data_IF_498784233172
#
_entry.id   IF_498784233172
#
_cell.length_a   1.000
_cell.length_b   1.000
_cell.length_c   1.000
_cell.angle_alpha   90.00
_cell.angle_beta   90.00
_cell.angle_gamma   90.00
#
_symmetry.space_group_name_H-M   'P 1'
#
loop_
_entity.id
_entity.type
_entity.pdbx_description
1 polymer ?
#
# COMPACT_ATOMS: atom_id res chain seq x y z
N UNK A 1 -8.31 2.54 -18.52
CA UNK A 1 -9.03 1.53 -19.09
C UNK A 1 -10.26 2.35 -19.23
N UNK A 2 -10.89 2.47 -20.72
CA UNK A 2 -11.78 3.11 -20.97
C UNK A 2 -12.81 1.28 -20.85
N UNK A 3 -14.25 1.92 -21.02
CA UNK A 3 -14.74 0.64 -20.72
C UNK A 3 -16.35 1.45 -21.84
N UNK A 4 -16.25 1.46 -23.15
CA UNK A 4 -17.39 2.27 -23.61
C UNK A 4 -18.24 1.13 -24.37
N UNK A 5 -19.03 0.86 -23.52
CA UNK A 5 -20.07 -0.22 -23.26
C UNK A 5 -21.27 -0.05 -22.65
N UNK A 6 -22.71 -0.68 -22.71
CA UNK A 6 -23.76 0.32 -22.54
C UNK A 6 -24.00 -0.18 -21.08
N UNK A 7 -23.50 -0.82 -20.54
CA UNK A 7 -23.47 -1.66 -18.62
C UNK A 7 -22.18 -1.13 -17.80
N UNK A 8 -20.96 0.24 -18.31
CA UNK A 8 -19.67 -0.25 -17.81
C UNK A 8 -19.57 -0.59 -16.62
N UNK A 9 -20.64 -0.55 -15.60
CA UNK A 9 -20.18 -0.70 -14.28
C UNK A 9 -20.14 -2.11 -13.82
N UNK A 10 -21.30 -2.91 -14.80
CA UNK A 10 -21.32 -4.86 -14.28
C UNK A 10 -19.99 -5.28 -14.67
N UNK A 11 -18.83 -4.64 -15.21
CA UNK A 11 -17.36 -4.71 -15.67
C UNK A 11 -16.51 -4.14 -14.52
N UNK A 12 -17.19 -3.98 -13.26
CA UNK A 12 -16.09 -3.02 -12.30
C UNK A 12 -15.07 -4.03 -11.75
N UNK A 13 -15.99 -5.17 -11.06
CA UNK A 13 -15.21 -6.29 -10.09
C UNK A 13 -14.09 -7.30 -10.84
N UNK A 14 -14.30 -7.27 -12.31
CA UNK A 14 -13.17 -7.72 -13.47
C UNK A 14 -11.80 -7.19 -13.83
N UNK A 15 -12.34 -5.61 -13.45
CA UNK A 15 -10.72 -4.71 -13.45
C UNK A 15 -10.03 -4.88 -12.13
N UNK A 16 -8.81 -5.40 -12.52
CA UNK A 16 -7.79 -5.35 -11.25
C UNK A 16 -6.71 -4.19 -11.27
N UNK A 17 -6.10 -3.85 -12.18
CA UNK A 17 -4.88 -3.42 -12.38
C UNK A 17 -5.37 -1.99 -13.69
N UNK A 18 -5.90 -0.51 -13.04
CA UNK A 18 -6.03 0.08 -14.03
C UNK A 18 -5.84 1.45 -12.50
N UNK A 19 -4.72 2.14 -13.47
CA UNK A 19 -4.73 3.78 -12.54
C UNK A 19 -6.23 4.35 -12.22
N UNK A 20 -6.68 4.69 -13.56
CA UNK A 20 -8.30 4.99 -14.20
C UNK A 20 -9.04 4.06 -14.62
N UNK A 21 -10.47 4.34 -14.49
CA UNK A 21 -11.30 3.94 -14.98
C UNK A 21 -12.31 5.08 -15.69
N UNK A 22 -12.56 4.88 -16.88
CA UNK A 22 -13.39 5.53 -17.61
C UNK A 22 -14.71 5.03 -18.48
N UNK A 23 -15.83 5.00 -17.71
CA UNK A 23 -16.73 4.28 -17.78
C UNK A 23 -17.87 5.05 -18.64
N UNK A 24 -18.64 4.26 -20.01
CA UNK A 24 -19.44 4.59 -20.57
C UNK A 24 -19.05 5.37 -21.98
N UNK A 25 -19.78 5.80 -22.45
CA UNK A 25 -19.54 6.74 -24.08
C UNK A 25 -19.44 7.84 -23.69
N UNK A 26 -19.46 8.43 -22.57
CA UNK A 26 -19.51 9.98 -22.47
C UNK A 26 -18.63 10.31 -21.48
N UNK A 27 -17.55 9.30 -21.39
CA UNK A 27 -16.83 9.67 -20.26
C UNK A 27 -15.35 9.34 -20.92
N UNK A 28 -14.67 10.09 -22.10
CA UNK A 28 -13.75 10.11 -22.35
C UNK A 28 -12.14 10.37 -21.51
N UNK A 29 -11.23 9.85 -21.56
CA UNK A 29 -10.07 10.39 -20.66
C UNK A 29 -9.58 11.84 -20.36
N UNK A 30 -9.46 12.96 -21.82
CA UNK A 30 -10.24 14.05 -21.36
C UNK A 30 -10.71 15.02 -20.31
N UNK A 31 -11.74 13.97 -19.96
CA UNK A 31 -12.98 14.68 -18.83
C UNK A 31 -12.20 14.64 -17.68
N UNK A 32 -11.37 13.86 -17.04
CA UNK A 32 -10.52 13.61 -16.19
C UNK A 32 -9.46 13.97 -16.03
N UNK A 33 -8.79 14.34 -17.44
CA UNK A 33 -7.42 15.31 -17.53
C UNK A 33 -8.07 16.88 -16.93
N UNK A 34 -9.00 17.66 -16.93
CA UNK A 34 -9.35 19.21 -17.65
C UNK A 34 -10.18 18.87 -16.10
N UNK A 35 -11.27 18.63 -16.20
CA UNK A 35 -12.87 19.13 -15.31
C UNK A 35 -12.77 17.93 -14.55
N UNK A 36 -12.58 16.28 -14.68
CA UNK A 36 -13.78 15.58 -13.65
C UNK A 36 -13.38 15.43 -11.95
N UNK A 37 -12.10 16.24 -11.77
CA UNK A 37 -11.53 16.52 -10.68
C UNK A 37 -10.27 15.58 -10.06
N UNK A 38 -9.85 14.38 -10.67
CA UNK A 38 -9.02 12.85 -10.18
C UNK A 38 -7.83 13.42 -10.52
N UNK A 39 -6.56 13.57 -10.49
CA UNK A 39 -5.46 13.51 -11.00
C UNK A 39 -5.16 12.40 -12.43
N UNK A 40 -4.54 13.54 -13.70
CA UNK A 40 -4.00 12.88 -14.65
C UNK A 40 -2.72 11.88 -14.68
N UNK A 41 -1.80 12.23 -13.72
CA UNK A 41 -0.67 11.34 -13.44
C UNK A 41 -1.39 9.97 -13.24
N UNK A 42 -1.37 9.06 -14.19
CA UNK A 42 -1.76 7.92 -13.93
C UNK A 42 -0.51 6.79 -14.00
N UNK A 43 -0.32 5.66 -13.44
CA UNK A 43 0.50 4.55 -13.51
C UNK A 43 0.16 3.84 -15.12
N UNK A 44 1.50 3.74 -15.81
CA UNK A 44 1.60 2.96 -17.11
C UNK A 44 2.42 1.78 -17.53
N UNK A 45 2.29 1.76 -19.12
CA UNK A 45 3.29 0.36 -18.50
C UNK A 45 3.18 -0.54 -18.15
N UNK A 46 2.45 -1.46 -17.52
CA UNK A 46 1.55 -2.36 -16.38
C UNK A 46 1.75 -1.85 -15.06
N UNK A 47 2.55 -0.90 -14.76
CA UNK A 47 2.81 -0.42 -13.41
C UNK A 47 1.46 -0.09 -12.44
N UNK A 48 0.03 0.00 -13.10
CA UNK A 48 -0.85 0.02 -12.34
C UNK A 48 -1.23 -1.42 -11.24
N UNK A 49 -0.43 -2.62 -11.43
CA UNK A 49 -0.38 -3.52 -10.52
C UNK A 49 0.11 -3.31 -9.15
N UNK A 50 0.77 -2.03 -9.23
CA UNK A 50 1.68 -1.79 -7.66
C UNK A 50 1.29 0.19 -7.41
N UNK A 51 1.29 0.70 -8.16
CA UNK A 51 1.11 1.98 -8.19
C UNK A 51 -0.23 2.24 -8.69
N UNK A 52 -1.13 3.66 -7.99
CA UNK A 52 -2.22 4.25 -7.97
C UNK A 52 -2.22 5.62 -8.50
N UNK A 53 -3.07 6.50 -9.49
CA UNK A 53 -2.87 7.86 -9.53
C UNK A 53 -1.83 8.50 -8.39
N UNK A 54 -1.07 9.42 -9.09
CA UNK A 54 -0.71 10.14 -8.17
C UNK A 54 -1.73 11.02 -7.52
N UNK A 55 -1.22 11.41 -6.21
CA UNK A 55 -2.03 11.91 -4.96
C UNK A 55 -1.25 12.83 -3.85
N UNK A 56 -1.95 13.12 -3.18
CA UNK A 56 -1.53 13.44 -1.80
C UNK A 56 -0.45 13.00 -1.07
N UNK A 57 -1.10 11.72 -0.99
CA UNK A 57 -0.46 10.71 -0.22
C UNK A 57 1.06 9.97 -0.69
N UNK A 58 1.36 10.22 -2.03
CA UNK A 58 2.88 10.31 -2.36
C UNK A 58 3.86 11.21 -2.13
N UNK A 59 3.52 12.21 -1.19
CA UNK A 59 4.36 13.08 -0.51
C UNK A 59 4.46 13.50 0.55
N UNK A 60 3.47 12.31 1.26
CA UNK A 60 3.54 11.97 2.64
C UNK A 60 4.66 11.32 3.39
N UNK A 61 4.99 11.21 4.31
CA UNK A 61 5.80 10.20 4.91
C UNK A 61 4.89 9.91 6.03
N UNK A 62 5.31 9.00 6.13
CA UNK A 62 4.85 7.70 7.55
C UNK A 62 5.84 7.18 8.07
N UNK A 63 6.02 7.65 9.37
CA UNK A 63 6.85 7.26 10.63
C UNK A 63 6.27 6.16 11.70
N UNK A 64 6.95 5.10 11.71
CA UNK A 64 6.24 4.48 12.89
C UNK A 64 6.67 4.77 14.23
N UNK A 65 6.27 4.95 15.46
CA UNK A 65 7.06 5.18 16.75
C UNK A 65 6.31 4.06 17.66
N UNK A 66 7.77 3.54 17.91
CA UNK A 66 7.58 2.45 18.69
C UNK A 66 8.13 2.92 20.42
N UNK A 67 7.69 2.42 21.32
CA UNK A 67 7.87 2.32 22.73
C UNK A 67 7.45 0.88 23.20
N UNK A 68 8.53 0.89 24.09
CA UNK A 68 8.26 -0.02 25.09
C UNK A 68 8.60 -0.22 26.67
N UNK A 69 7.79 -0.28 27.64
CA UNK A 69 8.45 -0.10 28.72
C UNK A 69 9.23 -1.54 29.48
N UNK A 70 9.78 -1.65 29.93
CA UNK A 70 10.87 -3.08 30.50
C UNK A 70 9.96 -4.11 30.92
N UNK A 71 8.85 -3.74 31.27
CA UNK A 71 8.00 -4.87 31.87
C UNK A 71 7.02 -5.20 30.83
N UNK A 72 6.27 -4.42 29.17
CA UNK A 72 6.10 -4.76 28.41
C UNK A 72 7.48 -5.88 27.50
N UNK A 73 8.33 -5.19 27.62
CA UNK A 73 9.54 -6.13 26.54
C UNK A 73 9.93 -7.53 27.29
N UNK A 74 9.95 -7.50 28.68
CA UNK A 74 10.12 -8.75 29.93
C UNK A 74 8.69 -9.91 29.11
N UNK A 75 7.39 -9.70 28.92
CA UNK A 75 6.64 -9.80 28.70
C UNK A 75 6.69 -10.53 27.02
N UNK A 76 6.95 -9.77 26.52
CA UNK A 76 7.56 -9.68 24.91
C UNK A 76 8.63 -10.61 24.51
N UNK A 77 9.52 -10.63 25.62
CA UNK A 77 11.12 -11.29 24.94
C UNK A 77 10.98 -12.55 24.14
N UNK A 78 10.58 -13.39 25.02
CA UNK A 78 11.15 -14.84 24.70
C UNK A 78 10.33 -15.35 23.56
N UNK A 79 9.23 -14.61 23.16
CA UNK A 79 8.38 -14.23 21.64
C UNK A 79 9.49 -14.31 21.16
N UNK A 80 10.06 -12.76 20.82
CA UNK A 80 11.08 -12.20 19.67
C UNK A 80 12.06 -13.34 19.91
N UNK A 81 13.09 -13.43 20.61
CA UNK A 81 13.90 -14.17 20.86
C UNK A 81 13.76 -15.51 20.08
N UNK A 82 12.59 -16.69 20.15
CA UNK A 82 11.91 -17.81 19.71
C UNK A 82 11.72 -17.73 18.13
N UNK A 83 11.39 -16.40 17.52
CA UNK A 83 11.11 -15.82 16.24
C UNK A 83 12.39 -15.64 15.29
N UNK A 84 12.71 -14.81 15.81
CA UNK A 84 14.59 -14.45 15.46
C UNK A 84 15.40 -15.79 15.47
N UNK A 85 15.29 -16.69 16.22
CA UNK A 85 15.75 -18.08 16.00
C UNK A 85 15.18 -18.81 14.64
N UNK A 86 13.89 -18.96 14.92
CA UNK A 86 12.98 -19.87 13.54
C UNK A 86 13.69 -18.83 12.08
N UNK A 87 13.97 -17.90 12.47
CA UNK A 87 14.34 -17.09 10.76
C UNK A 87 15.53 -16.51 10.59
N UNK A 88 16.56 -17.47 11.24
CA UNK A 88 18.07 -17.30 11.36
C UNK A 88 18.90 -15.92 11.68
N UNK A 89 18.42 -15.01 12.58
CA UNK A 89 18.19 -13.70 12.86
C UNK A 89 19.01 -13.53 14.67
N UNK A 90 20.29 -13.86 14.81
CA UNK A 90 20.88 -14.17 16.22
C UNK A 90 20.81 -12.77 16.72
N UNK A 91 21.49 -12.04 15.93
CA UNK A 91 21.55 -10.64 16.35
C UNK A 91 20.31 -9.99 16.64
N UNK A 92 18.93 -10.46 16.35
CA UNK A 92 17.87 -10.02 16.79
C UNK A 92 17.63 -10.50 17.99
N UNK A 93 17.67 -11.90 18.27
CA UNK A 93 17.59 -12.42 19.14
C UNK A 93 18.35 -11.63 20.70
N UNK A 94 19.54 -11.53 20.59
CA UNK A 94 20.86 -11.04 21.30
C UNK A 94 20.03 -9.59 21.47
N UNK A 95 19.76 -8.70 20.67
CA UNK A 95 19.06 -7.30 20.91
C UNK A 95 17.96 -7.21 22.19
N UNK A 96 17.51 -8.28 21.79
CA UNK A 96 15.77 -8.16 22.69
C UNK A 96 16.54 -8.61 24.45
N UNK A 97 17.95 -9.66 24.45
CA UNK A 97 18.38 -10.46 26.08
C UNK A 97 18.47 -8.92 26.50
N UNK A 98 19.74 -8.21 25.43
CA UNK A 98 20.90 -7.50 26.07
C UNK A 98 20.44 -6.26 27.06
N UNK A 99 18.92 -6.26 26.62
CA UNK A 99 18.52 -4.76 27.74
C UNK A 99 17.99 -5.69 28.68
N UNK A 100 18.16 -6.88 29.10
CA UNK A 100 17.93 -7.59 30.59
C UNK A 100 19.65 -7.79 31.37
N UNK A 101 20.51 -7.32 30.92
CA UNK A 101 21.77 -7.94 30.79
C UNK A 101 22.26 -6.65 31.84
#
# INVERSE_FOLDING_TARGET
LTLSVDRPFDYLEQVRHAGALFLGRYTPPAVADYVAGPNHVLPTGATARFFSPLSVSDYVKVSNIVHYTKEELTKAKDHIVRLAHIEGFDAHAKSAQSRFA
#
